data_IF_589654215810
#
_entry.id   IF_589654215810
#
_cell.length_a   1.000
_cell.length_b   1.000
_cell.length_c   1.000
_cell.angle_alpha   90.00
_cell.angle_beta   90.00
_cell.angle_gamma   90.00
#
_symmetry.space_group_name_H-M   'P 1'
#
loop_
_entity.id
_entity.type
_entity.pdbx_description
1 polymer ?
#
# COMPACT_ATOMS: atom_id res chain seq x y z
N UNK A 1 -14.77 1.97 -14.83
CA UNK A 1 -14.30 3.01 -14.20
C UNK A 1 -15.22 4.06 -13.84
N UNK A 2 -14.68 4.46 -12.57
CA UNK A 2 -15.81 5.58 -11.73
C UNK A 2 -15.44 6.92 -12.53
N UNK A 3 -16.72 7.58 -13.15
CA UNK A 3 -16.67 8.96 -14.09
C UNK A 3 -16.12 9.70 -12.74
N UNK A 4 -14.88 10.34 -12.98
CA UNK A 4 -13.85 11.54 -12.59
C UNK A 4 -12.85 10.96 -11.63
N UNK A 5 -12.12 9.88 -11.94
CA UNK A 5 -10.82 9.88 -11.56
C UNK A 5 -9.94 10.08 -13.06
N UNK A 6 -8.66 11.05 -12.41
CA UNK A 6 -8.01 11.22 -13.32
C UNK A 6 -6.19 11.77 -12.53
N UNK A 7 -5.73 11.11 -12.85
CA UNK A 7 -4.36 10.72 -12.16
C UNK A 7 -3.77 12.09 -12.49
N UNK A 8 -3.45 12.00 -13.51
CA UNK A 8 -2.70 13.67 -14.02
C UNK A 8 -3.55 14.91 -13.77
N UNK A 9 -4.79 14.91 -13.55
CA UNK A 9 -5.47 16.01 -12.47
C UNK A 9 -5.03 15.61 -11.00
N UNK A 10 -4.44 14.66 -10.14
CA UNK A 10 -4.22 14.66 -8.88
C UNK A 10 -2.46 15.37 -9.18
N UNK A 11 -1.55 14.29 -9.98
CA UNK A 11 -0.56 14.79 -10.58
C UNK A 11 -0.38 16.58 -10.33
N UNK A 12 -1.33 17.03 -11.77
CA UNK A 12 -0.72 18.63 -11.60
C UNK A 12 -1.35 19.83 -10.38
N UNK A 13 -2.13 19.09 -9.46
CA UNK A 13 -3.16 19.42 -8.37
C UNK A 13 -1.95 19.54 -7.09
N UNK A 14 -1.08 18.69 -6.72
CA UNK A 14 -0.45 18.03 -5.56
C UNK A 14 1.21 18.25 -6.40
N UNK A 15 2.10 19.17 -5.07
CA UNK A 15 2.87 19.66 -5.77
C UNK A 15 4.07 18.62 -5.31
N UNK A 16 3.65 17.98 -4.22
CA UNK A 16 4.72 16.96 -3.49
C UNK A 16 4.15 15.32 -4.18
N UNK A 17 3.34 15.29 -4.62
CA UNK A 17 3.19 14.31 -5.66
C UNK A 17 3.52 14.37 -7.08
N UNK A 18 3.57 15.72 -7.45
CA UNK A 18 4.35 15.99 -8.66
C UNK A 18 5.70 15.74 -8.22
N UNK A 19 6.43 16.21 -7.27
CA UNK A 19 7.60 16.16 -6.86
C UNK A 19 8.15 14.20 -7.29
N UNK A 20 7.20 13.61 -6.39
CA UNK A 20 8.24 12.14 -6.23
C UNK A 20 7.81 11.92 -7.64
N UNK A 21 7.03 11.64 -8.50
CA UNK A 21 6.49 11.60 -9.76
C UNK A 21 7.40 11.85 -10.71
N UNK A 22 8.27 13.41 -10.89
CA UNK A 22 9.13 13.74 -11.15
C UNK A 22 10.47 13.01 -11.20
N UNK A 23 10.53 12.69 -10.03
CA UNK A 23 11.60 12.10 -9.55
C UNK A 23 12.03 10.42 -10.08
N UNK A 24 11.06 9.76 -10.60
CA UNK A 24 10.94 8.50 -11.36
C UNK A 24 11.42 8.66 -12.56
N UNK A 25 10.82 9.94 -12.66
CA UNK A 25 11.21 10.29 -14.35
C UNK A 25 12.79 10.89 -14.65
N UNK A 26 12.97 11.25 -13.49
CA UNK A 26 14.52 12.15 -13.44
C UNK A 26 15.65 11.05 -13.32
N UNK A 27 15.11 9.43 -12.26
CA UNK A 27 16.01 8.54 -11.99
C UNK A 27 16.77 9.10 -10.26
N UNK A 28 17.61 8.10 -9.79
CA UNK A 28 17.58 8.00 -8.51
C UNK A 28 19.08 8.09 -8.36
N UNK A 29 19.75 8.13 -9.61
CA UNK A 29 21.04 8.68 -10.14
C UNK A 29 21.76 6.94 -10.57
N UNK A 30 20.97 6.38 -10.15
CA UNK A 30 21.30 4.73 -10.29
C UNK A 30 21.06 4.28 -11.93
N UNK A 31 21.99 3.13 -12.73
CA UNK A 31 21.83 2.85 -14.22
C UNK A 31 20.23 2.30 -14.78
N UNK A 32 19.12 2.47 -13.86
CA UNK A 32 17.99 1.85 -13.83
C UNK A 32 16.81 3.09 -14.09
N UNK A 33 16.14 2.95 -15.10
CA UNK A 33 15.34 3.81 -15.81
C UNK A 33 13.46 3.44 -15.30
N UNK A 34 12.86 4.40 -14.54
CA UNK A 34 11.58 4.27 -14.15
C UNK A 34 10.34 5.30 -14.38
N UNK A 35 11.36 5.22 -15.74
CA UNK A 35 10.23 6.21 -16.87
C UNK A 35 9.20 5.15 -17.26
N UNK A 36 8.99 3.74 -17.36
CA UNK A 36 7.90 2.96 -17.75
C UNK A 36 6.60 2.98 -16.48
N UNK A 37 7.26 3.24 -15.40
CA UNK A 37 6.35 3.36 -13.55
C UNK A 37 5.35 4.91 -14.15
N UNK A 38 6.81 5.80 -14.58
CA UNK A 38 6.11 7.23 -14.58
C UNK A 38 4.96 7.30 -15.49
N UNK A 39 5.15 6.76 -16.57
CA UNK A 39 4.42 6.50 -18.16
C UNK A 39 3.17 5.50 -17.25
N UNK A 40 3.07 4.56 -16.89
CA UNK A 40 2.14 3.34 -16.33
C UNK A 40 1.19 4.44 -15.25
N UNK A 41 1.52 5.10 -14.49
CA UNK A 41 0.96 5.47 -13.45
C UNK A 41 0.06 6.89 -13.63
N UNK A 42 0.58 7.91 -14.99
CA UNK A 42 -0.26 9.20 -15.16
C UNK A 42 -0.78 8.62 -16.60
N UNK A 43 -0.19 8.37 -17.61
CA UNK A 43 -1.17 7.79 -18.66
C UNK A 43 -1.36 6.31 -19.15
N UNK A 44 -1.24 5.48 -18.31
CA UNK A 44 -1.44 4.15 -18.50
C UNK A 44 -0.73 3.63 -19.91
N UNK A 45 0.04 2.08 -20.09
CA UNK A 45 0.03 1.73 -21.13
C UNK A 45 -0.17 0.74 -21.64
N UNK A 46 -0.42 -0.57 -21.53
CA UNK A 46 -1.32 -1.71 -21.78
C UNK A 46 -2.59 -1.81 -20.93
N UNK A 47 -2.82 -1.03 -19.99
CA UNK A 47 -4.02 -0.91 -18.95
C UNK A 47 -4.36 0.37 -18.40
N UNK A 48 -5.75 0.62 -18.14
CA UNK A 48 -5.70 2.43 -17.42
C UNK A 48 -4.49 2.89 -16.42
N UNK A 49 -3.89 3.91 -16.66
CA UNK A 49 -3.43 4.42 -15.63
C UNK A 49 -3.64 4.65 -14.04
N UNK A 50 -3.29 4.31 -13.48
CA UNK A 50 -2.99 4.30 -12.25
C UNK A 50 -4.53 3.39 -11.58
N UNK A 51 -4.73 1.75 -12.23
CA UNK A 51 -5.89 1.25 -11.70
C UNK A 51 -5.99 0.81 -10.54
N UNK A 52 -4.78 0.90 -9.90
CA UNK A 52 -4.85 0.68 -8.20
C UNK A 52 -5.43 2.07 -7.90
N UNK A 53 -5.58 3.38 -7.83
CA UNK A 53 -5.32 4.23 -7.03
C UNK A 53 -4.40 4.76 -6.36
N UNK A 54 -3.47 4.55 -6.04
CA UNK A 54 -2.14 4.57 -5.33
C UNK A 54 -1.98 6.45 -5.68
N UNK A 55 -2.48 7.02 -6.73
CA UNK A 55 -2.21 8.21 -6.41
C UNK A 55 -3.10 9.30 -5.67
N UNK A 56 -4.51 8.63 -5.66
CA UNK A 56 -5.43 9.03 -5.13
C UNK A 56 -5.27 8.99 -3.13
N UNK A 57 -4.39 7.62 -3.03
CA UNK A 57 -4.40 7.16 -1.94
C UNK A 57 -2.53 8.01 -1.26
N UNK A 58 -2.24 8.49 -2.16
CA UNK A 58 -0.72 9.23 -2.01
C UNK A 58 -1.02 10.21 -0.61
N UNK A 59 -1.80 10.98 -0.02
CA UNK A 59 -1.87 11.49 0.66
C UNK A 59 -1.97 11.09 2.23
N UNK A 60 -2.67 10.14 2.58
CA UNK A 60 -3.19 9.29 3.21
C UNK A 60 -2.04 8.16 3.35
N UNK A 61 -0.99 7.61 2.60
CA UNK A 61 -0.08 6.91 2.80
C UNK A 61 0.98 8.10 3.73
N UNK A 62 0.87 9.22 3.22
CA UNK A 62 1.92 10.18 3.97
C UNK A 62 1.97 10.46 5.20
N UNK A 63 0.27 10.60 5.72
CA UNK A 63 -0.14 10.80 6.78
C UNK A 63 -0.31 9.45 7.67
N UNK A 64 -0.12 8.53 7.49
CA UNK A 64 -0.21 7.17 7.60
C UNK A 64 1.67 7.16 8.24
N UNK A 65 2.80 7.30 7.22
CA UNK A 65 3.78 6.63 7.39
C UNK A 65 4.38 7.70 8.45
N UNK A 66 3.81 9.37 8.56
CA UNK A 66 4.02 10.01 9.73
C UNK A 66 4.11 9.80 11.07
N UNK A 67 2.85 9.11 11.22
CA UNK A 67 2.45 8.50 12.48
C UNK A 67 2.64 7.76 13.06
N UNK A 68 3.35 6.80 11.71
CA UNK A 68 4.20 5.64 12.54
C UNK A 68 5.44 6.30 12.39
N UNK A 69 6.10 7.12 12.01
CA UNK A 69 7.73 8.13 12.34
C UNK A 69 7.39 8.18 14.33
N UNK A 70 6.38 8.85 13.96
CA UNK A 70 6.18 9.32 15.59
C UNK A 70 5.82 8.78 16.51
N UNK A 71 5.00 7.60 16.22
CA UNK A 71 4.66 6.70 17.01
C UNK A 71 6.03 5.96 17.42
N UNK A 72 7.29 5.84 16.75
CA UNK A 72 8.00 4.43 16.76
C UNK A 72 9.18 5.76 17.27
N UNK A 73 9.29 7.12 17.59
CA UNK A 73 9.96 7.76 18.79
C UNK A 73 9.59 7.40 20.01
N UNK A 74 8.31 7.03 20.43
CA UNK A 74 7.36 6.26 21.66
C UNK A 74 7.95 5.35 21.92
N UNK A 75 8.79 4.91 22.27
CA UNK A 75 9.41 3.51 22.45
C UNK A 75 8.54 2.75 22.89
N UNK A 76 8.19 3.63 24.50
CA UNK A 76 6.81 2.44 25.41
C UNK A 76 5.98 2.32 24.40
N UNK A 77 5.04 2.75 23.96
CA UNK A 77 4.13 3.02 22.91
C UNK A 77 4.08 1.73 21.63
N UNK A 78 5.53 2.18 20.96
CA UNK A 78 5.88 1.30 20.02
C UNK A 78 6.07 -0.51 20.79
N UNK A 79 6.45 -0.39 21.63
CA UNK A 79 6.89 -1.85 22.52
C UNK A 79 5.16 -2.36 22.79
N UNK A 80 5.06 -1.44 23.25
CA UNK A 80 3.72 -2.04 23.63
C UNK A 80 2.50 -2.47 22.76
N UNK A 81 2.39 -1.59 21.33
CA UNK A 81 1.93 -2.16 20.15
C UNK A 81 2.25 -3.54 19.71
N UNK A 82 3.60 -3.62 19.52
CA UNK A 82 4.26 -4.70 19.27
C UNK A 82 4.34 -6.07 20.20
N UNK A 83 4.26 -5.71 21.26
CA UNK A 83 3.35 -7.10 22.79
C UNK A 83 2.37 -7.34 21.86
N UNK A 84 1.40 -6.24 21.61
CA UNK A 84 0.11 -6.75 21.43
C UNK A 84 -0.22 -7.67 20.20
N UNK A 85 0.75 -6.74 19.10
CA UNK A 85 0.51 -7.62 17.99
C UNK A 85 0.77 -9.24 17.96
N UNK A 86 2.39 -9.38 18.45
CA UNK A 86 2.76 -10.48 18.53
C UNK A 86 2.03 -11.81 19.40
N UNK A 87 0.96 -10.94 20.60
CA UNK A 87 0.15 -11.84 21.27
C UNK A 87 -1.31 -12.54 20.43
N UNK A 88 -1.91 -11.42 19.78
CA UNK A 88 -2.96 -11.91 18.66
C UNK A 88 -2.14 -12.02 17.60
N UNK A 89 -1.07 -12.43 17.42
CA UNK A 89 -0.92 -13.32 15.59
C UNK A 89 -1.47 -14.58 15.61
N UNK A 90 -1.80 -15.64 16.59
CA UNK A 90 -2.38 -16.31 16.66
C UNK A 90 -3.63 -16.67 15.37
N UNK A 91 -4.17 -15.45 15.18
CA UNK A 91 -5.45 -15.17 14.23
C UNK A 91 -5.27 -15.46 12.58
N UNK A 92 -3.39 -15.10 12.83
CA UNK A 92 -2.65 -15.35 10.97
C UNK A 92 -2.22 -16.19 11.16
N UNK A 93 -2.55 -17.65 11.84
CA UNK A 93 -1.97 -19.03 11.96
C UNK A 93 -2.67 -19.85 10.36
N UNK A 94 -2.36 -20.45 9.89
CA UNK A 94 -2.50 -21.27 8.44
C UNK A 94 -3.04 -22.64 9.08
N UNK A 95 -3.28 -23.04 10.44
CA UNK A 95 -4.31 -24.14 10.59
C UNK A 95 -5.15 -23.74 11.14
N UNK A 96 -5.80 -22.16 11.50
CA UNK A 96 -6.91 -21.92 11.66
C UNK A 96 -7.29 -20.79 10.16
N UNK A 97 -6.50 -20.63 9.35
CA UNK A 97 -7.39 -20.30 8.22
C UNK A 97 -7.57 -21.10 7.39
N UNK A 98 -7.01 -22.76 7.56
CA UNK A 98 -7.47 -24.05 6.91
C UNK A 98 -8.48 -24.04 7.22
N UNK A 99 -8.65 -24.27 8.68
CA UNK A 99 -9.91 -24.76 9.56
C UNK A 99 -11.47 -23.95 9.11
N UNK A 100 -10.84 -22.44 9.17
CA UNK A 100 -12.14 -21.84 8.45
C UNK A 100 -12.89 -22.25 7.07
N UNK A 101 -11.76 -22.11 5.89
CA UNK A 101 -11.83 -22.84 4.45
C UNK A 101 -12.32 -24.02 4.67
N UNK A 102 -12.24 -24.90 5.75
CA UNK A 102 -12.34 -26.88 5.93
C UNK A 102 -14.45 -26.49 6.20
N UNK A 103 -14.59 -25.58 6.93
CA UNK A 103 -15.68 -24.82 7.91
C UNK A 103 -16.81 -24.18 7.05
N UNK A 104 -16.41 -23.30 6.15
CA UNK A 104 -17.07 -22.19 5.39
C UNK A 104 -17.04 -22.09 4.51
N UNK A 105 -16.01 -23.20 3.43
CA UNK A 105 -15.74 -23.01 1.83
C UNK A 105 -16.33 -24.48 1.66
N UNK A 106 -15.28 -25.47 2.42
CA UNK A 106 -15.50 -26.59 1.49
C UNK A 106 -16.42 -27.90 2.45
N UNK A 107 -17.21 -27.38 3.71
CA UNK A 107 -17.82 -27.91 4.45
C UNK A 107 -17.69 -30.03 5.18
N UNK A 108 -15.93 -29.47 5.09
CA UNK A 108 -15.45 -30.73 5.76
C UNK A 108 -14.91 -30.78 7.01
N UNK A 109 -15.28 -31.94 7.82
CA UNK A 109 -14.97 -32.02 9.42
C UNK A 109 -13.03 -31.93 9.15
N UNK A 110 -12.69 -30.99 9.81
CA UNK A 110 -11.54 -30.25 10.45
C UNK A 110 -11.11 -31.13 11.57
N UNK A 111 -10.14 -31.69 11.81
CA UNK A 111 -9.50 -32.35 12.95
C UNK A 111 -8.23 -31.58 13.92
N UNK A 112 -8.39 -30.96 14.71
CA UNK A 112 -6.96 -30.37 14.90
C UNK A 112 -5.86 -31.32 15.48
#
# INVERSE_FOLDING_TARGET
MSRGYDPYLLYTRDPVLRRVLDQLKAGFRDVVSYEDLYQRLLFGVDCPADQYLLLADFASYCAASQRVTDTYRDRERWNRMSLHNIARSGIFSADRSVADYADTIWHVPYKK
#
